data_IF_183532750918
#
_entry.id   IF_183532750918
#
_cell.length_a   1.000
_cell.length_b   1.000
_cell.length_c   1.000
_cell.angle_alpha   90.00
_cell.angle_beta   90.00
_cell.angle_gamma   90.00
#
_symmetry.space_group_name_H-M   'P 1'
#
loop_
_entity.id
_entity.type
_entity.pdbx_description
1 polymer ?
#
# COMPACT_ATOMS: atom_id res chain seq x y z
N UNK A 1 80.37 -8.12 -11.40
CA UNK A 1 78.59 -9.10 -11.88
C UNK A 1 77.85 -8.08 -11.22
N UNK A 2 76.89 -7.97 -12.02
CA UNK A 2 75.40 -7.26 -11.57
C UNK A 2 74.88 -7.80 -10.38
N UNK A 3 74.12 -7.36 -10.49
CA UNK A 3 72.94 -7.37 -9.51
C UNK A 3 72.28 -5.83 -9.10
N UNK A 4 70.69 -5.71 -9.87
CA UNK A 4 70.14 -4.77 -10.13
C UNK A 4 68.96 -5.08 -8.73
N UNK A 5 68.63 -4.68 -8.01
CA UNK A 5 67.12 -4.58 -7.57
C UNK A 5 67.01 -2.85 -6.71
N UNK A 6 66.07 -2.01 -7.19
CA UNK A 6 65.08 -2.69 -7.47
C UNK A 6 64.17 -1.70 -6.92
N UNK A 7 64.23 -0.25 -7.17
CA UNK A 7 63.22 0.82 -6.92
C UNK A 7 61.77 0.39 -7.38
N UNK A 8 60.68 0.29 -5.76
CA UNK A 8 59.33 -0.11 -6.04
C UNK A 8 58.78 1.65 -5.20
N UNK A 9 58.64 2.38 -6.43
CA UNK A 9 57.41 3.49 -6.45
C UNK A 9 56.17 3.10 -6.19
N UNK A 10 55.45 3.00 -4.56
CA UNK A 10 54.18 2.61 -4.46
C UNK A 10 53.47 3.72 -5.10
N UNK A 11 52.92 3.49 -6.03
CA UNK A 11 51.84 4.56 -6.89
C UNK A 11 50.78 4.22 -5.94
N UNK A 12 49.95 4.92 -4.83
CA UNK A 12 48.73 5.10 -4.72
C UNK A 12 47.86 5.64 -5.56
N UNK A 13 46.98 4.69 -6.35
CA UNK A 13 45.62 4.61 -6.96
C UNK A 13 44.62 5.37 -6.08
N UNK A 14 44.77 6.74 -6.36
CA UNK A 14 43.88 7.08 -6.26
C UNK A 14 42.44 6.73 -6.82
N UNK A 15 41.59 5.74 -5.92
CA UNK A 15 40.32 5.31 -6.93
C UNK A 15 39.54 6.19 -6.76
N UNK A 16 39.09 7.18 -7.39
CA UNK A 16 38.38 8.14 -7.75
C UNK A 16 36.72 7.25 -7.24
N UNK A 17 36.71 7.51 -6.24
CA UNK A 17 35.29 7.16 -5.70
C UNK A 17 34.45 7.75 -6.34
N UNK A 18 33.84 7.65 -7.75
CA UNK A 18 33.10 8.47 -8.49
C UNK A 18 31.98 7.81 -7.63
N UNK A 19 31.50 8.23 -6.50
CA UNK A 19 30.19 8.54 -6.17
C UNK A 19 29.28 9.42 -7.42
N UNK A 20 28.93 8.34 -8.73
CA UNK A 20 28.08 9.33 -9.36
C UNK A 20 26.90 9.50 -8.24
N UNK A 21 26.22 10.31 -8.01
CA UNK A 21 25.41 11.18 -7.51
C UNK A 21 23.76 10.73 -8.25
N UNK A 22 23.62 9.21 -7.98
CA UNK A 22 22.11 8.94 -9.00
C UNK A 22 21.45 10.39 -8.58
N UNK A 23 20.27 11.09 -9.77
CA UNK A 23 19.98 12.14 -9.78
C UNK A 23 18.90 11.19 -9.37
N UNK A 24 18.27 11.45 -8.31
CA UNK A 24 17.38 10.91 -7.94
C UNK A 24 15.91 11.22 -8.25
N UNK A 25 15.99 12.85 -8.77
CA UNK A 25 14.98 13.77 -9.38
C UNK A 25 13.70 13.04 -10.48
N UNK A 26 14.24 12.28 -11.17
CA UNK A 26 13.61 11.98 -12.53
C UNK A 26 13.45 10.53 -12.30
N UNK A 27 13.51 9.17 -11.65
CA UNK A 27 13.02 8.14 -11.50
C UNK A 27 11.63 8.00 -12.03
N UNK A 28 11.99 6.95 -13.25
CA UNK A 28 10.29 6.84 -13.47
C UNK A 28 9.46 5.98 -12.38
N UNK A 29 10.36 5.75 -11.86
CA UNK A 29 9.56 4.04 -11.26
C UNK A 29 10.10 4.34 -9.66
N UNK A 30 9.22 3.90 -8.32
CA UNK A 30 9.72 4.21 -6.62
C UNK A 30 9.21 2.94 -6.36
N UNK A 31 10.19 3.29 -5.51
CA UNK A 31 10.09 1.57 -4.40
C UNK A 31 9.03 2.52 -3.56
N UNK A 32 8.03 1.15 -3.13
CA UNK A 32 7.13 1.79 -2.15
C UNK A 32 6.66 0.35 -0.98
N UNK A 33 7.06 0.24 0.32
CA UNK A 33 6.91 -0.02 1.17
C UNK A 33 5.46 -0.19 1.28
N UNK A 34 4.80 -1.52 1.88
CA UNK A 34 3.21 -1.61 2.09
C UNK A 34 3.19 -2.71 3.47
N UNK A 35 2.37 -1.71 4.34
CA UNK A 35 2.34 -2.33 5.94
C UNK A 35 0.48 -2.80 5.78
N UNK A 36 -0.29 -3.52 6.34
CA UNK A 36 -1.39 -3.84 6.64
C UNK A 36 -1.82 -4.32 7.76
N UNK A 37 -2.53 -2.94 8.62
CA UNK A 37 -3.01 -3.93 9.69
C UNK A 37 -4.07 -3.62 10.18
N UNK A 38 -5.02 -4.62 11.53
CA UNK A 38 -5.91 -4.65 11.86
C UNK A 38 -6.17 -3.93 13.57
N UNK A 39 -7.41 -3.79 13.95
CA UNK A 39 -7.88 -3.35 15.60
C UNK A 39 -8.81 -4.01 15.58
N UNK A 40 -9.08 -3.90 16.62
CA UNK A 40 -10.85 -4.29 17.31
C UNK A 40 -11.58 -3.16 17.56
N UNK A 41 -11.75 -2.08 17.66
CA UNK A 41 -12.53 -0.90 17.26
C UNK A 41 -11.48 0.26 16.52
N UNK A 42 -12.45 1.29 16.40
CA UNK A 42 -11.65 2.37 15.31
C UNK A 42 -10.91 3.51 16.64
N UNK A 43 -10.74 3.27 17.90
CA UNK A 43 -10.31 3.97 18.85
C UNK A 43 -8.75 3.87 18.52
N UNK A 44 -8.50 5.00 18.33
CA UNK A 44 -6.83 5.38 17.99
C UNK A 44 -6.06 4.35 19.25
N UNK A 45 -6.57 4.01 20.94
CA UNK A 45 -5.97 3.24 22.04
C UNK A 45 -6.02 1.88 21.40
N UNK A 46 -7.33 1.51 20.63
CA UNK A 46 -7.42 -0.15 20.25
C UNK A 46 -5.66 -0.47 19.91
N UNK A 47 -5.17 -2.18 20.61
CA UNK A 47 -4.21 -2.90 19.67
C UNK A 47 -3.96 -2.83 18.50
N UNK A 48 -3.42 -2.19 17.77
CA UNK A 48 -3.35 -3.16 16.22
C UNK A 48 -2.42 -3.61 16.04
N UNK A 49 -2.30 -4.69 15.15
CA UNK A 49 -1.74 -6.03 15.03
C UNK A 49 -2.00 -6.12 13.27
N UNK A 50 -0.60 -6.94 12.97
CA UNK A 50 -0.38 -7.27 11.54
C UNK A 50 -1.85 -8.22 10.91
N UNK A 51 -1.78 -7.38 10.04
CA UNK A 51 -3.28 -8.37 8.93
C UNK A 51 -2.77 -8.55 7.48
N UNK A 52 -3.26 -9.73 6.94
CA UNK A 52 -3.16 -9.83 5.55
C UNK A 52 -3.93 -9.12 4.95
N UNK A 53 -3.98 -7.70 4.48
CA UNK A 53 -4.50 -6.77 3.22
C UNK A 53 -4.31 -6.94 2.13
N UNK A 54 -4.91 -6.67 1.12
CA UNK A 54 -4.96 -6.93 0.08
C UNK A 54 -5.02 -5.57 -0.57
N UNK A 55 -4.19 -5.02 -0.84
CA UNK A 55 -3.84 -3.41 -1.89
C UNK A 55 -3.95 -3.61 -3.08
N UNK A 56 -5.05 -2.74 -3.86
CA UNK A 56 -5.27 -2.62 -5.25
C UNK A 56 -5.05 -1.43 -5.80
N UNK A 57 -3.84 -1.27 -6.60
CA UNK A 57 -3.71 0.22 -6.86
C UNK A 57 -4.07 0.39 -8.48
N UNK A 58 -5.61 1.69 -8.54
CA UNK A 58 -5.63 2.14 -9.61
C UNK A 58 -5.10 3.40 -10.15
N UNK A 59 -5.50 3.55 -11.34
CA UNK A 59 -4.99 4.69 -12.37
C UNK A 59 -5.87 5.87 -11.33
N UNK A 60 -5.22 6.63 -10.84
CA UNK A 60 -5.99 8.10 -9.98
C UNK A 60 -6.91 8.94 -10.77
N UNK A 61 -6.44 8.85 -12.20
CA UNK A 61 -7.35 9.87 -12.65
C UNK A 61 -8.76 9.35 -13.21
N UNK A 62 -8.81 7.42 -13.67
CA UNK A 62 -9.76 6.88 -13.42
C UNK A 62 -10.39 7.28 -13.21
N UNK A 63 -10.18 6.95 -11.43
CA UNK A 63 -10.93 6.73 -10.56
C UNK A 63 -11.39 7.72 -9.85
N UNK A 64 -11.53 9.04 -10.53
CA UNK A 64 -11.88 10.43 -10.14
C UNK A 64 -13.61 10.27 -9.82
N UNK A 65 -14.71 9.53 -10.53
CA UNK A 65 -15.80 9.30 -10.43
C UNK A 65 -15.98 7.96 -9.30
N UNK A 66 -15.16 7.87 -8.70
CA UNK A 66 -15.56 6.80 -7.47
C UNK A 66 -16.31 7.45 -6.37
N UNK A 67 -17.35 6.32 -6.01
CA UNK A 67 -18.25 6.54 -5.00
C UNK A 67 -18.26 5.68 -4.06
N UNK A 68 -18.21 5.67 -3.24
CA UNK A 68 -18.26 4.42 -1.87
C UNK A 68 -19.04 5.07 -0.91
N UNK A 69 -19.86 4.66 0.00
CA UNK A 69 -20.92 4.59 0.72
C UNK A 69 -20.00 4.34 2.25
N UNK A 70 -20.59 4.77 3.20
CA UNK A 70 -19.87 3.88 4.40
C UNK A 70 -22.06 4.05 5.12
N UNK A 71 -21.89 2.53 5.29
CA UNK A 71 -23.19 2.41 6.41
C UNK A 71 -22.71 1.94 7.39
N UNK A 72 -23.71 2.55 8.62
CA UNK A 72 -23.62 1.95 9.63
C UNK A 72 -24.75 1.44 10.58
N UNK A 73 -23.97 0.60 11.36
CA UNK A 73 -24.89 -0.94 11.63
C UNK A 73 -24.71 -0.81 13.14
N UNK A 74 -25.82 -1.07 14.23
CA UNK A 74 -25.61 -1.64 15.41
C UNK A 74 -25.46 -2.85 16.04
N UNK A 75 -24.91 -4.07 14.84
CA UNK A 75 -24.76 -5.20 15.15
C UNK A 75 -23.33 -5.74 15.84
N UNK A 76 -23.31 -6.57 16.74
CA UNK A 76 -22.54 -6.71 18.11
C UNK A 76 -21.95 -8.13 17.60
N UNK A 77 -22.45 -9.06 16.32
CA UNK A 77 -21.84 -10.50 16.31
C UNK A 77 -21.36 -10.50 14.83
N UNK A 78 -20.66 -11.47 14.82
CA UNK A 78 -20.34 -11.78 12.94
C UNK A 78 -21.36 -12.38 12.49
N UNK A 79 -22.25 -13.31 13.27
CA UNK A 79 -23.38 -13.75 12.77
C UNK A 79 -24.56 -13.21 12.67
N UNK A 80 -25.04 -11.69 12.46
CA UNK A 80 -25.33 -10.82 12.55
C UNK A 80 -24.60 -9.95 11.28
N UNK A 81 -23.79 -9.46 11.15
CA UNK A 81 -22.35 -8.94 10.37
C UNK A 81 -22.96 -9.85 9.13
N UNK A 82 -22.62 -10.71 9.14
CA UNK A 82 -22.11 -11.85 7.79
C UNK A 82 -23.86 -11.82 6.68
N UNK A 83 -24.97 -11.51 7.73
CA UNK A 83 -26.28 -11.42 7.40
C UNK A 83 -26.51 -9.72 6.47
N UNK A 84 -25.80 -9.16 6.77
CA UNK A 84 -25.97 -7.87 5.92
C UNK A 84 -25.91 -7.80 4.79
N UNK A 85 -26.63 -6.98 3.79
CA UNK A 85 -26.16 -6.74 2.31
C UNK A 85 -24.93 -6.61 2.03
N UNK A 86 -24.46 -7.73 1.18
CA UNK A 86 -22.87 -7.34 0.56
C UNK A 86 -23.13 -6.01 -0.21
N UNK A 87 -22.06 -5.09 0.21
CA UNK A 87 -21.93 -3.94 -0.67
C UNK A 87 -21.17 -4.42 -1.69
N UNK A 88 -21.95 -3.74 -2.91
CA UNK A 88 -21.56 -4.15 -4.60
C UNK A 88 -20.48 -3.68 -5.15
N UNK A 89 -19.78 -2.66 -4.44
CA UNK A 89 -18.54 -1.84 -4.51
C UNK A 89 -17.30 -3.26 -4.29
N UNK A 90 -17.64 -3.52 -2.72
CA UNK A 90 -17.35 -4.49 -2.06
C UNK A 90 -16.82 -5.83 -2.99
N UNK A 91 -18.42 -5.86 -3.40
CA UNK A 91 -18.35 -7.86 -4.13
C UNK A 91 -17.39 -7.52 -5.47
N UNK A 92 -17.52 -6.26 -5.92
CA UNK A 92 -16.44 -6.19 -7.18
C UNK A 92 -14.92 -5.88 -6.85
N UNK A 93 -14.96 -5.35 -6.09
CA UNK A 93 -12.89 -5.58 -4.77
C UNK A 93 -12.82 -6.86 -5.20
N UNK A 94 -13.74 -7.44 -4.17
CA UNK A 94 -13.09 -8.06 -3.27
C UNK A 94 -13.06 -9.34 -4.07
N UNK A 95 -13.72 -9.80 -5.30
CA UNK A 95 -13.82 -11.26 -6.39
C UNK A 95 -13.10 -10.94 -7.59
N UNK A 96 -13.23 -9.55 -8.04
CA UNK A 96 -12.90 -9.58 -9.64
C UNK A 96 -11.63 -8.87 -9.57
N UNK A 97 -10.96 -7.87 -8.36
CA UNK A 97 -10.47 -7.10 -7.84
C UNK A 97 -10.50 -5.96 -9.27
N UNK A 98 -11.75 -5.23 -9.45
CA UNK A 98 -12.80 -4.41 -10.30
C UNK A 98 -13.21 -3.22 -8.92
N UNK A 99 -12.73 -2.00 -9.54
CA UNK A 99 -13.39 -0.77 -9.28
C UNK A 99 -14.61 -0.75 -9.88
N UNK A 100 -15.52 -0.42 -9.55
CA UNK A 100 -16.99 -0.17 -9.97
C UNK A 100 -16.92 1.17 -10.16
N UNK A 101 -17.25 2.14 -11.04
CA UNK A 101 -17.35 4.18 -10.82
C UNK A 101 -19.00 4.27 -11.11
N UNK A 102 -19.14 5.32 -10.73
CA UNK A 102 -20.63 5.80 -11.04
C UNK A 102 -20.65 5.60 -12.52
N UNK A 103 -22.18 4.91 -12.52
CA UNK A 103 -22.11 4.78 -14.15
C UNK A 103 -22.06 3.48 -14.53
N UNK A 104 -21.34 2.82 -13.62
CA UNK A 104 -21.82 0.91 -13.65
C UNK A 104 -20.24 0.97 -14.39
N UNK A 105 -19.68 1.68 -15.07
CA UNK A 105 -18.28 1.02 -16.00
C UNK A 105 -17.31 0.54 -15.07
N UNK A 106 -15.93 -0.42 -15.25
CA UNK A 106 -15.44 -0.75 -14.54
C UNK A 106 -14.02 -0.30 -14.78
N UNK A 107 -12.67 -0.40 -13.58
CA UNK A 107 -11.25 -0.24 -14.25
C UNK A 107 -10.95 -1.34 -13.66
N UNK A 108 -10.00 -1.67 -14.25
CA UNK A 108 -8.84 -3.04 -13.75
C UNK A 108 -7.53 -2.29 -13.12
N UNK A 109 -7.15 -2.82 -11.75
CA UNK A 109 -5.84 -2.64 -11.19
C UNK A 109 -4.67 -2.52 -11.84
N UNK A 110 -3.60 -1.33 -11.87
CA UNK A 110 -2.29 -1.69 -11.99
C UNK A 110 -1.51 -2.33 -11.82
N UNK A 111 -2.03 -2.60 -10.26
CA UNK A 111 -1.12 -3.77 -9.23
C UNK A 111 -2.17 -4.30 -7.80
N UNK A 112 -1.95 -5.54 -7.79
CA UNK A 112 -2.31 -6.19 -6.67
C UNK A 112 -1.43 -6.81 -5.73
N UNK A 113 -1.33 -6.61 -4.56
CA UNK A 113 -0.16 -6.81 -3.98
C UNK A 113 -1.03 -7.48 -2.08
N UNK A 114 -0.56 -8.44 -1.77
CA UNK A 114 -1.21 -8.98 -0.59
C UNK A 114 -0.01 -8.69 0.70
N UNK A 115 0.13 -8.09 1.88
CA UNK A 115 0.88 -8.48 3.07
C UNK A 115 0.09 -9.53 3.92
N UNK A 116 1.78 -9.38 4.70
CA UNK A 116 1.75 -10.86 5.44
C UNK A 116 0.84 -10.10 6.98
N UNK A 117 0.47 -11.23 7.75
CA UNK A 117 -0.14 -10.74 9.41
C UNK A 117 0.87 -11.60 10.30
N UNK A 118 2.32 -12.15 9.31
CA UNK A 118 3.24 -12.17 9.93
C UNK A 118 4.53 -10.98 10.24
N UNK A 119 4.81 -11.25 11.53
CA UNK A 119 6.07 -10.18 11.90
C UNK A 119 7.23 -9.90 10.92
N UNK A 120 7.83 -8.78 10.95
CA UNK A 120 8.32 -8.96 9.80
C UNK A 120 8.17 -8.66 8.22
N UNK A 121 7.30 -8.45 7.99
CA UNK A 121 7.12 -8.76 6.27
C UNK A 121 6.55 -7.87 5.28
N UNK A 122 7.13 -6.33 6.25
CA UNK A 122 6.61 -5.28 5.10
C UNK A 122 7.03 -5.71 3.57
N UNK A 123 5.85 -5.23 2.82
CA UNK A 123 5.89 -5.59 1.60
C UNK A 123 6.74 -4.71 0.43
N UNK A 124 7.19 -5.10 -0.32
CA UNK A 124 8.31 -3.52 -1.20
C UNK A 124 7.72 -4.44 -2.64
N UNK A 125 7.05 -3.17 -3.27
CA UNK A 125 6.69 -3.27 -4.45
C UNK A 125 7.17 -2.04 -5.17
N UNK A 126 7.75 -2.18 -6.66
CA UNK A 126 7.76 -1.30 -7.40
C UNK A 126 7.05 -0.67 -8.33
N UNK A 127 6.45 0.68 -8.66
CA UNK A 127 4.95 0.93 -9.42
C UNK A 127 5.98 2.35 -9.88
N UNK A 128 4.95 3.00 -11.12
CA UNK A 128 5.66 4.46 -11.65
C UNK A 128 5.39 5.32 -11.09
N UNK A 129 6.26 6.38 -11.10
CA UNK A 129 5.65 7.80 -10.15
C UNK A 129 4.72 8.08 -11.00
N UNK A 130 3.55 9.02 -10.29
CA UNK A 130 2.08 9.06 -10.35
C UNK A 130 1.26 8.78 -9.51
N UNK A 131 -0.02 9.12 -9.70
CA UNK A 131 -0.87 9.58 -8.60
C UNK A 131 -2.06 8.04 -9.15
N UNK A 132 -2.02 7.30 -7.93
CA UNK A 132 -2.96 6.21 -7.90
C UNK A 132 -4.09 6.30 -6.92
N UNK A 133 -5.12 5.72 -7.21
CA UNK A 133 -6.28 5.51 -6.43
C UNK A 133 -6.35 4.13 -5.44
N UNK A 134 -6.17 4.33 -4.19
CA UNK A 134 -5.23 2.52 -3.57
C UNK A 134 -6.82 2.75 -2.61
N UNK A 135 -7.11 1.11 -3.11
CA UNK A 135 -7.71 0.15 -2.19
C UNK A 135 -7.54 -0.68 -1.11
N UNK A 136 -8.05 -0.79 -0.07
CA UNK A 136 -7.24 -1.57 0.82
C UNK A 136 -8.31 -2.32 1.45
N UNK A 137 -8.31 -3.91 1.44
CA UNK A 137 -9.12 -5.12 1.84
C UNK A 137 -8.85 -6.15 3.10
N UNK A 138 -9.18 -5.82 3.76
CA UNK A 138 -9.29 -7.18 4.65
C UNK A 138 -10.90 -7.97 5.20
N UNK A 139 -10.94 -8.92 5.54
CA UNK A 139 -11.94 -10.03 5.50
C UNK A 139 -13.33 -9.37 6.14
N UNK A 140 -14.15 -8.37 5.58
CA UNK A 140 -15.67 -8.22 6.29
C UNK A 140 -16.29 -7.49 5.59
N UNK A 141 -16.66 -7.14 4.38
CA UNK A 141 -17.74 -6.50 3.82
C UNK A 141 -17.02 -4.99 4.04
N UNK A 142 -15.64 -4.66 3.94
CA UNK A 142 -15.11 -2.73 4.48
C UNK A 142 -14.25 -3.19 3.00
N UNK A 143 -13.85 -1.96 2.96
CA UNK A 143 -12.64 -1.70 2.46
C UNK A 143 -12.22 -0.30 2.34
N UNK A 144 -11.00 0.44 2.72
CA UNK A 144 -11.15 1.31 2.69
C UNK A 144 -10.25 2.36 1.47
N UNK A 145 -10.05 3.47 1.25
CA UNK A 145 -9.82 3.90 0.23
C UNK A 145 -8.61 5.36 0.29
N UNK A 146 -7.96 5.56 -0.62
CA UNK A 146 -6.63 6.70 -0.66
C UNK A 146 -6.81 7.00 -1.50
N UNK A 147 -6.65 8.26 -2.43
CA UNK A 147 -5.47 8.72 -3.20
C UNK A 147 -4.53 9.17 -2.53
N UNK A 148 -2.94 8.46 -3.24
CA UNK A 148 -2.16 8.48 -3.13
C UNK A 148 -1.12 8.76 -4.22
N UNK A 149 -0.31 9.82 -4.11
CA UNK A 149 0.77 9.86 -5.36
C UNK A 149 2.20 9.58 -4.68
N UNK A 150 2.43 8.89 -5.55
CA UNK A 150 3.67 7.95 -5.63
C UNK A 150 4.97 8.98 -6.07
N UNK A 151 5.85 10.05 -5.15
CA UNK A 151 6.50 10.65 -5.83
C UNK A 151 8.26 10.20 -5.93
N UNK A 152 9.04 10.92 -7.51
CA UNK A 152 9.94 10.20 -6.73
C UNK A 152 11.29 10.42 -6.13
N UNK A 153 11.75 9.61 -5.25
CA UNK A 153 13.15 10.01 -3.71
C UNK A 153 13.98 8.90 -3.54
N UNK A 154 14.82 9.36 -3.00
CA UNK A 154 15.91 8.68 -2.76
C UNK A 154 15.46 7.48 -2.28
N UNK A 155 14.70 7.33 -1.16
CA UNK A 155 13.78 6.17 0.18
C UNK A 155 12.74 5.76 -0.41
N UNK A 156 12.18 4.10 -0.12
CA UNK A 156 11.13 4.18 -0.49
C UNK A 156 10.02 4.72 0.24
N UNK A 157 8.86 5.14 -0.22
CA UNK A 157 7.82 5.70 0.53
C UNK A 157 6.85 4.84 1.26
N UNK A 158 6.38 4.92 2.11
CA UNK A 158 5.53 3.66 2.59
C UNK A 158 4.13 4.02 2.79
N UNK A 159 3.26 3.01 2.69
CA UNK A 159 1.64 3.18 2.72
C UNK A 159 1.11 1.95 3.56
N UNK A 160 0.80 3.14 4.91
CA UNK A 160 0.19 1.70 5.99
C UNK A 160 -1.76 2.16 5.66
N UNK A 161 -2.34 0.84 6.29
CA UNK A 161 -3.25 0.86 6.45
C UNK A 161 -3.94 0.34 7.67
N UNK A 162 -4.81 0.50 8.76
CA UNK A 162 -5.47 0.18 9.80
C UNK A 162 -6.96 -0.30 9.65
N UNK A 163 -6.87 -1.63 9.74
CA UNK A 163 -8.92 -1.84 9.42
C UNK A 163 -9.42 -2.50 10.38
N UNK A 164 -10.32 -1.65 10.94
CA UNK A 164 -11.51 -2.18 12.35
C UNK A 164 -12.11 -3.44 12.19
N UNK A 165 -12.07 -4.31 12.88
CA UNK A 165 -12.68 -5.46 12.62
C UNK A 165 -14.22 -5.66 13.27
N UNK A 166 -14.27 -4.08 14.08
CA UNK A 166 -15.56 -3.81 14.77
C UNK A 166 -16.74 -4.39 13.60
N UNK A 167 -18.00 -4.36 14.14
CA UNK A 167 -18.97 -4.92 12.90
C UNK A 167 -20.11 -3.36 13.52
N UNK A 168 -19.99 -1.98 13.57
CA UNK A 168 -19.71 -0.95 13.55
C UNK A 168 -20.92 -0.21 11.58
N UNK A 169 -19.87 -0.43 10.92
CA UNK A 169 -19.94 -0.31 9.65
C UNK A 169 -19.69 -1.23 8.82
N UNK A 170 -20.15 -1.34 7.69
CA UNK A 170 -19.72 -1.96 6.56
C UNK A 170 -20.03 -0.96 5.16
N UNK A 171 -18.77 -1.64 3.85
CA UNK A 171 -19.04 -1.04 2.98
C UNK A 171 -17.59 -0.08 2.26
N UNK A 172 -17.71 1.46 2.16
CA UNK A 172 -16.27 1.97 2.64
C UNK A 172 -16.40 2.47 4.01
N UNK A 173 -15.03 2.52 4.62
CA UNK A 173 -14.21 2.88 5.57
C UNK A 173 -13.42 3.79 5.13
N UNK A 174 -13.28 4.73 6.59
CA UNK A 174 -11.96 5.54 6.33
C UNK A 174 -10.48 5.24 6.31
N UNK A 175 -9.88 5.59 5.80
CA UNK A 175 -8.64 5.26 5.62
C UNK A 175 -7.40 5.67 6.73
N UNK A 176 -7.06 4.93 8.00
CA UNK A 176 -6.47 5.51 8.99
C UNK A 176 -4.97 4.60 8.72
N UNK A 177 -3.95 5.39 9.22
CA UNK A 177 -2.76 5.18 9.28
C UNK A 177 -2.24 4.40 10.84
N UNK A 178 -1.52 3.85 10.69
CA UNK A 178 -0.51 2.90 12.04
C UNK A 178 -0.23 4.59 13.03
N UNK A 179 0.43 5.38 12.58
CA UNK A 179 0.24 6.72 13.26
C UNK A 179 -0.81 7.28 13.88
N UNK A 180 -2.00 7.52 13.21
CA UNK A 180 -3.13 7.91 13.59
C UNK A 180 -3.86 7.25 14.83
#
# INVERSE_FOLDING_TARGET
MRNILGFFLLTVLLLSCSSEEEDFSNKKDQALWLDGYTTSSSSVNSKKELAAVRFLFFDGNKAASFEGETRMTNVNTYSEYSKLPEDPIYSKLNKENKLLLKGGSTIDPVLVVKTSSISGNTIEVTLPVGKYFVVAILYSNKYATRVYELESRYNPQALDVVIPVDYSQYGKIAWQNWGD
#
